data_IF_722506671389
#
_entry.id   IF_722506671389
#
_cell.length_a   1.000
_cell.length_b   1.000
_cell.length_c   1.000
_cell.angle_alpha   90.00
_cell.angle_beta   90.00
_cell.angle_gamma   90.00
#
_symmetry.space_group_name_H-M   'P 1'
#
loop_
_entity.id
_entity.type
_entity.pdbx_description
1 polymer ?
#
# COMPACT_ATOMS: atom_id res chain seq x y z
N UNK A 1 -15.36 4.11 -7.56
CA UNK A 1 -14.18 4.11 -6.59
C UNK A 1 -13.16 5.30 -7.01
N UNK A 2 -12.72 5.62 -6.27
CA UNK A 2 -11.45 6.69 -6.74
C UNK A 2 -10.46 5.47 -6.35
N UNK A 3 -9.29 6.17 -7.36
CA UNK A 3 -7.98 5.79 -6.80
C UNK A 3 -7.62 5.62 -5.26
N UNK A 4 -7.34 6.68 -5.01
CA UNK A 4 -7.35 7.13 -3.37
C UNK A 4 -8.07 6.23 -2.35
N UNK A 5 -9.65 6.31 -2.64
CA UNK A 5 -10.96 5.14 -2.14
C UNK A 5 -9.80 3.56 -1.76
N UNK A 6 -9.53 2.78 -3.69
CA UNK A 6 -8.84 1.92 -4.06
C UNK A 6 -7.77 1.72 -3.17
N UNK A 7 -7.02 2.45 -2.96
CA UNK A 7 -5.41 2.91 -2.19
C UNK A 7 -5.59 2.55 -0.71
N UNK A 8 -6.71 3.00 0.04
CA UNK A 8 -6.87 2.86 1.54
C UNK A 8 -7.74 1.59 1.36
N UNK A 9 -7.89 1.03 1.01
CA UNK A 9 -9.07 -0.19 0.89
C UNK A 9 -8.03 -1.03 0.98
N UNK A 10 -6.98 -0.99 0.22
CA UNK A 10 -5.79 -2.71 0.32
C UNK A 10 -5.53 -2.37 1.53
N UNK A 11 -4.98 -0.92 2.10
CA UNK A 11 -4.34 -1.07 3.64
C UNK A 11 -5.23 -1.57 4.69
N UNK A 12 -6.09 -1.33 4.74
CA UNK A 12 -7.28 -1.63 5.68
C UNK A 12 -7.79 -3.20 5.71
N UNK A 13 -7.61 -3.49 4.29
CA UNK A 13 -8.07 -5.36 4.30
C UNK A 13 -6.51 -6.11 4.38
N UNK A 14 -5.29 -5.47 3.97
CA UNK A 14 -4.41 -6.58 4.28
C UNK A 14 -4.23 -6.26 5.39
N UNK A 15 -4.12 -5.27 6.55
CA UNK A 15 -3.45 -5.21 7.93
C UNK A 15 -4.71 -5.26 8.99
N UNK A 16 -6.15 -5.29 8.63
CA UNK A 16 -7.34 -5.48 9.26
C UNK A 16 -7.45 -4.26 9.85
N UNK A 17 -7.19 -2.83 9.68
CA UNK A 17 -7.22 -1.80 10.18
C UNK A 17 -8.53 -0.63 9.63
N UNK A 18 -8.88 0.67 10.33
CA UNK A 18 -9.62 1.36 10.15
C UNK A 18 -9.20 2.17 9.26
N UNK A 19 -9.59 2.81 8.30
CA UNK A 19 -9.83 3.95 7.49
C UNK A 19 -9.15 5.36 8.34
N UNK A 20 -9.28 5.30 9.59
CA UNK A 20 -8.81 6.36 10.65
C UNK A 20 -7.60 6.15 11.15
N UNK A 21 -6.55 5.02 11.24
CA UNK A 21 -5.61 4.11 11.60
C UNK A 21 -4.44 5.19 10.19
N UNK A 22 -4.76 4.83 9.13
CA UNK A 22 -4.05 5.86 7.92
C UNK A 22 -3.99 7.38 8.36
N UNK A 23 -2.65 7.28 8.33
CA UNK A 23 -1.88 8.60 8.37
C UNK A 23 -0.70 9.08 8.40
N UNK A 24 0.10 10.07 8.10
CA UNK A 24 1.73 10.20 7.12
C UNK A 24 2.36 9.56 8.35
N UNK A 25 1.88 8.81 9.20
CA UNK A 25 3.29 8.20 10.10
C UNK A 25 2.75 6.58 9.51
N UNK A 26 2.31 6.12 9.20
CA UNK A 26 1.89 4.67 8.36
C UNK A 26 3.02 4.25 7.67
N UNK A 27 3.91 3.42 8.29
CA UNK A 27 5.03 2.94 7.63
C UNK A 27 5.13 1.24 8.14
N UNK A 28 6.11 0.79 7.48
CA UNK A 28 6.31 -0.24 7.61
C UNK A 28 7.00 -0.63 8.79
N UNK A 29 6.83 -1.99 9.98
CA UNK A 29 6.99 -1.92 10.83
C UNK A 29 6.29 -0.73 12.00
N UNK A 30 5.97 0.14 11.67
CA UNK A 30 4.94 1.19 12.22
C UNK A 30 3.79 0.33 13.09
N UNK A 31 3.42 -0.80 12.25
CA UNK A 31 2.11 -1.47 13.82
C UNK A 31 2.71 -2.94 13.27
N UNK A 32 2.26 -3.93 13.80
CA UNK A 32 2.29 -5.20 14.11
C UNK A 32 2.02 -6.05 12.55
N UNK A 33 0.96 -5.68 12.45
CA UNK A 33 0.53 -5.97 10.85
C UNK A 33 1.39 -5.80 9.68
N UNK A 34 1.98 -4.79 9.55
CA UNK A 34 2.70 -4.73 9.08
C UNK A 34 4.26 -5.00 9.02
N UNK A 35 4.38 -6.28 8.64
CA UNK A 35 5.44 -6.97 8.98
C UNK A 35 5.93 -7.39 7.42
N UNK A 36 6.65 -8.49 7.27
CA UNK A 36 7.25 -8.72 6.12
C UNK A 36 6.27 -9.57 5.30
N UNK A 37 5.67 -10.46 5.61
CA UNK A 37 4.29 -11.42 5.59
C UNK A 37 3.09 -10.15 4.91
N UNK A 38 3.14 -9.43 5.29
CA UNK A 38 1.99 -8.13 5.94
C UNK A 38 1.71 -7.29 4.30
N UNK A 39 3.42 -7.08 4.30
CA UNK A 39 3.89 -6.47 3.15
C UNK A 39 3.99 -7.48 1.80
N UNK A 40 4.12 -8.67 1.65
CA UNK A 40 3.89 -9.35 0.34
C UNK A 40 1.93 -8.97 0.08
N UNK A 41 1.60 -8.93 1.58
CA UNK A 41 -0.04 -9.17 1.14
C UNK A 41 -0.69 -8.28 0.83
N UNK A 42 -0.03 -6.73 1.12
CA UNK A 42 -0.70 -5.17 0.69
C UNK A 42 -0.20 -5.43 -0.79
N UNK A 43 1.20 -5.32 -1.29
CA UNK A 43 1.17 -5.61 -2.25
C UNK A 43 0.40 -6.27 -3.58
N UNK A 44 0.16 -7.58 -3.48
CA UNK A 44 -0.61 -8.33 -3.81
C UNK A 44 -1.74 -7.37 -4.10
N UNK A 45 -2.36 -7.51 -2.77
CA UNK A 45 -4.06 -6.73 -3.08
C UNK A 45 -4.04 -5.04 -3.95
N UNK A 46 -2.74 -4.37 -3.77
CA UNK A 46 -2.54 -3.40 -4.66
C UNK A 46 -2.41 -3.51 -6.46
N UNK A 47 -2.11 -4.34 -6.61
CA UNK A 47 -1.83 -5.55 -7.93
C UNK A 47 -3.01 -5.66 -8.46
N UNK A 48 -3.53 -6.29 -7.39
CA UNK A 48 -4.91 -6.65 -7.42
C UNK A 48 -5.73 -5.61 -8.06
N UNK A 49 -5.87 -4.45 -6.87
CA UNK A 49 -6.56 -3.37 -6.70
C UNK A 49 -6.77 -2.58 -8.50
N UNK A 50 -5.43 -2.54 -8.83
CA UNK A 50 -4.60 -1.39 -10.07
C UNK A 50 -4.75 -1.81 -10.96
N UNK A 51 -4.66 -3.55 -10.81
CA UNK A 51 -4.40 -4.48 -12.05
C UNK A 51 -2.61 -3.90 -12.86
N UNK A 52 -1.81 -4.08 -12.07
CA UNK A 52 -0.75 -3.42 -12.45
C UNK A 52 0.56 -4.79 -11.59
N UNK A 53 1.60 -4.81 -12.14
CA UNK A 53 2.74 -5.82 -11.49
C UNK A 53 3.84 -4.58 -10.96
N UNK A 54 4.40 -4.99 -9.74
CA UNK A 54 5.38 -3.94 -9.27
C UNK A 54 6.58 -4.81 -9.75
N UNK A 55 7.57 -3.95 -9.76
CA UNK A 55 9.11 -4.26 -9.87
C UNK A 55 9.63 -5.00 -8.56
N UNK A 56 10.61 -5.30 -8.35
CA UNK A 56 10.90 -5.90 -7.25
C UNK A 56 11.51 -4.52 -6.31
N UNK A 57 12.11 -3.84 -7.08
CA UNK A 57 12.91 -2.94 -6.35
C UNK A 57 11.61 -1.88 -5.77
N UNK A 58 11.08 -1.43 -6.72
CA UNK A 58 9.68 -1.08 -5.87
C UNK A 58 8.63 -1.68 -4.80
N UNK A 59 8.79 -3.10 -4.56
CA UNK A 59 8.77 -3.87 -3.65
C UNK A 59 9.27 -3.36 -2.13
N UNK A 60 10.27 -3.42 -2.27
CA UNK A 60 11.28 -3.26 -1.71
C UNK A 60 11.23 -1.49 -1.24
N UNK A 61 11.43 -0.79 -2.18
CA UNK A 61 11.22 1.07 -2.14
C UNK A 61 10.02 1.19 -1.03
N UNK A 62 8.66 0.36 -0.85
CA UNK A 62 7.47 0.42 -0.62
C UNK A 62 7.83 0.59 0.88
N UNK A 63 7.83 1.65 1.79
CA UNK A 63 7.96 1.90 3.05
C UNK A 63 7.00 2.20 3.52
N UNK A 64 6.12 3.06 3.28
CA UNK A 64 5.17 3.68 3.74
C UNK A 64 3.86 4.08 3.01
N UNK A 65 3.06 4.80 3.70
CA UNK A 65 1.96 4.77 3.20
C UNK A 65 1.85 5.88 2.12
N UNK A 66 2.80 7.09 2.24
CA UNK A 66 3.31 8.25 1.87
C UNK A 66 4.57 7.85 0.70
N UNK A 67 5.26 6.60 0.82
CA UNK A 67 6.41 6.70 -0.34
C UNK A 67 5.17 5.54 -1.32
N UNK A 68 4.27 4.80 -1.20
CA UNK A 68 3.45 4.15 -2.02
C UNK A 68 2.58 4.81 -3.11
N UNK A 69 2.44 6.15 -2.50
CA UNK A 69 1.90 7.01 -3.56
C UNK A 69 2.61 7.40 -4.32
N UNK A 70 3.80 7.80 -4.03
CA UNK A 70 4.84 8.24 -4.95
C UNK A 70 5.27 6.98 -5.77
N UNK A 71 5.62 5.95 -5.36
CA UNK A 71 5.73 4.33 -6.23
C UNK A 71 4.25 3.88 -7.49
N UNK A 72 3.26 4.19 -7.27
CA UNK A 72 2.35 4.59 -7.92
C UNK A 72 2.30 5.40 -8.97
N UNK A 73 3.19 6.44 -8.86
CA UNK A 73 2.98 7.61 -10.25
C UNK A 73 3.55 6.98 -10.95
N UNK A 74 4.57 6.08 -10.59
CA UNK A 74 5.68 5.66 -11.85
C UNK A 74 4.89 4.99 -12.60
N UNK A 75 3.62 3.89 -12.07
CA UNK A 75 3.02 3.48 -13.08
C UNK A 75 1.61 4.13 -13.37
N UNK A 76 1.90 5.18 -13.65
CA UNK A 76 0.72 6.47 -14.27
C UNK A 76 -0.92 6.18 -13.01
N UNK A 77 -0.59 5.59 -12.02
CA UNK A 77 -1.81 6.30 -10.70
C UNK A 77 -1.39 6.95 -10.06
N UNK A 78 -2.44 7.56 -9.86
CA UNK A 78 -2.43 8.93 -9.31
C UNK A 78 -3.77 8.15 -7.69
N UNK A 79 -3.11 8.90 -6.66
CA UNK A 79 -3.73 8.63 -5.27
C UNK A 79 -3.39 9.69 -4.29
#
# INVERSE_FOLDING_TARGET
>A
MSNLEKYKNAFCESFSINENDIDDNLEYNSINAWDSVGHMGLIANLEEAFNISFEIDDVIDFSSYNKGKEILKKYKIEV
#
